data_IF_628917846650
#
_entry.id   IF_628917846650
#
_cell.length_a   1.000
_cell.length_b   1.000
_cell.length_c   1.000
_cell.angle_alpha   90.00
_cell.angle_beta   90.00
_cell.angle_gamma   90.00
#
_symmetry.space_group_name_H-M   'P 1'
#
loop_
_entity.id
_entity.type
_entity.pdbx_description
1 polymer ?
#
# COMPACT_ATOMS: atom_id res chain seq x y z
N UNK A 1 -17.81 -2.07 -16.90
CA UNK A 1 -17.80 -0.27 -16.09
C UNK A 1 -16.18 -0.80 -15.59
N UNK A 2 -15.55 0.05 -16.36
CA UNK A 2 -13.63 0.15 -16.19
C UNK A 2 -14.05 1.00 -15.05
N UNK A 3 -13.19 0.56 -13.33
CA UNK A 3 -12.53 1.59 -12.46
C UNK A 3 -11.77 2.31 -13.24
N UNK A 4 -12.28 3.80 -13.47
CA UNK A 4 -10.89 4.44 -13.37
C UNK A 4 -10.00 4.53 -12.30
N UNK A 5 -8.51 3.70 -11.65
CA UNK A 5 -8.54 3.89 -10.43
C UNK A 5 -7.21 5.02 -10.58
N UNK A 6 -7.51 5.90 -11.05
CA UNK A 6 -6.79 7.25 -11.33
C UNK A 6 -6.79 7.78 -10.44
N UNK A 7 -7.84 8.57 -9.93
CA UNK A 7 -8.42 9.44 -8.90
C UNK A 7 -7.87 8.69 -7.35
N UNK A 8 -8.25 7.44 -6.96
CA UNK A 8 -8.01 6.89 -6.05
C UNK A 8 -6.38 6.61 -5.70
N UNK A 9 -5.37 6.28 -7.11
CA UNK A 9 -4.32 6.43 -6.83
C UNK A 9 -3.61 7.78 -6.88
N UNK A 10 -4.11 8.63 -6.89
CA UNK A 10 -3.28 9.88 -6.85
C UNK A 10 -3.80 10.23 -5.57
N UNK A 11 -4.77 10.10 -4.78
CA UNK A 11 -5.09 10.13 -3.60
C UNK A 11 -4.16 8.70 -2.60
N UNK A 12 -4.39 7.99 -2.83
CA UNK A 12 -3.04 6.92 -2.24
C UNK A 12 -1.84 7.41 -2.42
N UNK A 13 -1.04 7.63 -3.95
CA UNK A 13 0.20 8.94 -3.74
C UNK A 13 0.21 9.52 -2.69
N UNK A 14 -0.67 10.59 -2.75
CA UNK A 14 -0.29 11.60 -1.92
C UNK A 14 -0.73 11.63 -0.29
N UNK A 15 -0.84 10.47 0.08
CA UNK A 15 -0.91 9.90 1.79
C UNK A 15 0.65 9.34 1.31
N UNK A 16 0.96 8.36 0.77
CA UNK A 16 2.30 7.56 0.74
C UNK A 16 3.60 8.69 0.84
N UNK A 17 3.76 9.58 -0.12
CA UNK A 17 4.17 11.00 -0.22
C UNK A 17 4.03 11.96 0.77
N UNK A 18 3.18 11.78 1.37
CA UNK A 18 3.18 12.85 2.99
C UNK A 18 3.92 12.20 3.92
N UNK A 19 3.51 11.07 4.42
CA UNK A 19 4.56 10.06 5.25
C UNK A 19 5.51 9.73 5.53
N UNK A 20 6.26 9.40 3.63
CA UNK A 20 7.42 9.03 3.39
C UNK A 20 7.85 9.99 2.70
N UNK A 21 8.14 11.40 2.34
CA UNK A 21 8.50 12.04 1.78
C UNK A 21 10.16 12.22 1.90
N UNK A 22 10.91 12.32 3.08
CA UNK A 22 12.29 12.01 3.14
C UNK A 22 13.16 11.14 3.05
N UNK A 23 12.08 9.96 2.77
CA UNK A 23 12.85 8.01 2.62
C UNK A 23 12.54 7.95 1.32
N UNK A 24 11.34 7.91 1.03
CA UNK A 24 10.63 7.79 -0.61
C UNK A 24 11.65 7.29 -1.59
N UNK A 25 11.51 6.45 -1.96
CA UNK A 25 12.63 6.18 -3.13
C UNK A 25 11.81 5.64 -4.39
N UNK A 26 10.56 4.95 -4.25
CA UNK A 26 10.09 4.92 -6.03
C UNK A 26 9.00 4.08 -5.01
N UNK A 27 7.66 4.53 -5.95
CA UNK A 27 6.31 3.71 -5.85
C UNK A 27 6.11 3.25 -7.19
N UNK A 28 5.74 1.48 -7.57
CA UNK A 28 5.41 1.00 -8.35
C UNK A 28 4.01 0.06 -8.02
N UNK A 29 3.66 0.33 -9.26
CA UNK A 29 1.81 -0.15 -9.74
C UNK A 29 2.41 -1.64 -10.06
N UNK A 30 2.02 -2.59 -9.47
CA UNK A 30 1.75 -3.97 -9.68
C UNK A 30 0.30 -4.84 -9.85
N UNK A 31 0.55 -6.05 -10.03
CA UNK A 31 -0.39 -6.88 -9.85
C UNK A 31 -1.27 -6.88 -11.23
N UNK A 32 -2.61 -7.31 -10.87
CA UNK A 32 -3.66 -7.09 -11.54
C UNK A 32 -3.99 -6.10 -12.60
N UNK A 33 -3.89 -4.58 -11.80
CA UNK A 33 -4.01 -3.17 -12.55
C UNK A 33 -3.04 -3.26 -14.23
N UNK A 34 -1.92 -4.28 -14.17
CA UNK A 34 -1.08 -3.57 -15.35
C UNK A 34 -0.70 -5.24 -15.20
N UNK A 35 -1.48 -6.62 -14.85
CA UNK A 35 -1.07 -7.88 -15.70
C UNK A 35 -2.66 -8.38 -15.89
N UNK A 36 -3.37 -8.55 -16.76
CA UNK A 36 -4.41 -8.99 -17.30
C UNK A 36 -5.91 -8.40 -16.55
N UNK A 37 -5.65 -6.90 -16.40
CA UNK A 37 -6.60 -5.98 -15.95
C UNK A 37 -7.11 -6.44 -14.71
N UNK A 38 -7.91 -5.23 -13.95
CA UNK A 38 -8.95 -5.00 -12.80
C UNK A 38 -10.23 -5.58 -13.02
N UNK A 39 -10.35 -7.00 -12.24
CA UNK A 39 -11.60 -7.55 -11.91
C UNK A 39 -12.39 -7.14 -11.02
N UNK A 40 -13.59 -7.58 -10.82
CA UNK A 40 -14.76 -6.48 -9.88
C UNK A 40 -13.65 -6.67 -8.62
N UNK A 41 -13.29 -7.61 -7.99
CA UNK A 41 -12.56 -7.63 -6.84
C UNK A 41 -11.40 -7.62 -6.05
N UNK A 42 -10.55 -7.01 -7.46
CA UNK A 42 -9.18 -7.02 -7.65
C UNK A 42 -9.18 -5.21 -6.58
N UNK A 43 -8.06 -5.89 -5.76
CA UNK A 43 -7.51 -4.52 -4.76
C UNK A 43 -5.89 -3.69 -6.27
N UNK A 44 -5.94 -2.74 -5.62
CA UNK A 44 -4.87 -1.98 -6.07
C UNK A 44 -3.43 -1.93 -5.23
N UNK A 45 -2.53 -2.98 -6.07
CA UNK A 45 -0.81 -3.54 -5.11
C UNK A 45 0.18 -2.16 -5.49
N UNK A 46 0.53 -1.71 -4.42
CA UNK A 46 1.68 -0.93 -4.78
C UNK A 46 2.79 -1.44 -4.01
N UNK A 47 4.68 -1.50 -4.88
CA UNK A 47 5.42 -1.59 -4.25
C UNK A 47 5.89 -0.25 -3.72
N UNK A 48 5.97 0.07 -2.50
CA UNK A 48 7.14 0.95 -1.99
C UNK A 48 8.47 0.74 -1.28
N UNK A 49 9.47 1.63 -1.65
CA UNK A 49 10.61 1.49 -2.03
C UNK A 49 10.72 2.34 -0.69
N UNK A 50 11.49 2.43 0.28
CA UNK A 50 12.21 3.34 1.18
C UNK A 50 13.21 3.51 1.19
N UNK A 51 14.50 4.70 1.86
CA UNK A 51 15.62 4.70 2.03
C UNK A 51 15.93 3.97 3.84
N UNK A 52 15.29 3.98 4.43
CA UNK A 52 15.25 3.92 5.80
C UNK A 52 14.37 2.99 6.49
N UNK A 53 14.19 2.15 7.20
CA UNK A 53 12.86 1.47 7.98
C UNK A 53 12.20 2.54 9.21
N UNK A 54 10.69 2.42 9.04
CA UNK A 54 9.56 3.27 9.06
C UNK A 54 9.58 3.04 10.81
N UNK A 55 9.63 3.82 11.49
CA UNK A 55 9.66 4.11 13.05
C UNK A 55 7.44 3.42 13.34
N UNK A 56 7.48 3.02 14.35
CA UNK A 56 5.53 2.61 14.68
C UNK A 56 4.60 3.49 14.43
N UNK A 57 5.39 4.69 14.69
CA UNK A 57 4.03 5.30 15.19
C UNK A 57 3.83 6.06 13.21
N UNK A 58 4.99 6.34 12.53
CA UNK A 58 4.73 6.89 11.04
C UNK A 58 4.24 5.36 10.15
N UNK A 59 4.02 4.58 10.34
CA UNK A 59 3.65 3.19 9.88
C UNK A 59 1.99 2.99 9.91
N UNK A 60 1.63 3.52 12.14
CA UNK A 60 0.51 3.19 11.63
C UNK A 60 -0.23 5.09 11.67
N UNK A 61 0.79 5.84 11.38
CA UNK A 61 -0.29 7.23 10.27
C UNK A 61 -0.52 6.68 9.28
N UNK A 62 0.25 6.03 8.44
CA UNK A 62 0.08 5.85 7.09
C UNK A 62 -0.99 4.45 7.08
N UNK A 63 -1.05 3.35 7.25
CA UNK A 63 -1.89 2.27 7.60
C UNK A 63 -3.75 3.05 7.84
N UNK A 64 -3.70 4.06 8.98
CA UNK A 64 -4.42 4.62 9.25
C UNK A 64 -5.00 5.73 8.18
N UNK A 65 -4.09 6.41 7.33
CA UNK A 65 -4.51 7.25 5.94
C UNK A 65 -5.01 6.79 4.99
N UNK A 66 -4.21 5.38 4.58
CA UNK A 66 -4.19 4.24 3.89
C UNK A 66 -6.31 3.79 3.82
N UNK A 67 -5.97 3.89 4.76
CA UNK A 67 -7.42 3.20 5.15
C UNK A 67 -8.77 4.14 4.60
N UNK A 68 -8.64 5.02 4.85
CA UNK A 68 -9.47 6.35 4.30
C UNK A 68 -9.48 6.36 2.93
N UNK A 69 -8.51 5.85 2.40
CA UNK A 69 -8.61 5.66 0.56
C UNK A 69 -8.90 4.32 0.04
N UNK A 70 -9.49 3.47 0.90
CA UNK A 70 -9.84 2.44 0.45
C UNK A 70 -11.16 1.64 1.11
N UNK A 71 -11.68 0.52 0.33
CA UNK A 71 -12.78 0.12 0.67
C UNK A 71 -12.90 -1.51 0.18
N UNK A 72 -14.01 -2.44 1.07
CA UNK A 72 -13.80 -3.60 1.09
C UNK A 72 -14.02 -4.31 -0.07
N UNK A 73 -13.57 -5.23 -0.95
CA UNK A 73 -14.25 -5.26 -2.01
C UNK A 73 -15.27 -5.70 -2.46
N UNK A 74 -16.07 -5.01 -3.41
CA UNK A 74 -17.20 -5.12 -3.91
C UNK A 74 -18.30 -4.30 -2.93
N UNK A 75 -17.85 -3.59 -2.12
CA UNK A 75 -18.54 -2.26 -1.01
C UNK A 75 -18.52 -0.90 -1.80
N UNK A 76 -17.74 -0.66 -2.46
CA UNK A 76 -17.61 0.74 -3.48
C UNK A 76 -17.78 0.61 -5.23
N UNK A 77 -18.29 1.39 -5.28
CA UNK A 77 -18.53 2.06 -6.80
C UNK A 77 -17.34 2.57 -7.33
N UNK A 78 -16.83 3.40 -6.20
CA UNK A 78 -15.23 4.01 -6.41
C UNK A 78 -14.60 3.83 -6.08
N UNK A 79 -13.99 2.73 -5.00
CA UNK A 79 -12.99 2.48 -4.32
C UNK A 79 -12.70 1.08 -4.42
N UNK A 80 -11.45 0.57 -4.10
CA UNK A 80 -11.06 -0.99 -3.94
C UNK A 80 -10.19 -1.56 -2.93
N UNK A 81 -10.26 -1.99 -2.32
CA UNK A 81 -9.03 -2.82 -1.28
C UNK A 81 -7.61 -2.23 -2.31
N UNK A 82 -6.78 -1.25 -1.07
CA UNK A 82 -5.60 -1.09 -1.14
C UNK A 82 -4.38 -2.43 -0.56
N UNK A 83 -3.16 -2.59 -1.63
CA UNK A 83 -2.59 -3.63 -0.47
C UNK A 83 -1.29 -2.71 -0.89
N UNK A 84 -0.30 -2.35 0.36
CA UNK A 84 0.76 -1.74 -0.37
C UNK A 84 2.03 -2.76 0.51
N UNK A 85 2.63 -3.02 -0.26
CA UNK A 85 4.25 -3.65 0.32
C UNK A 85 4.89 -2.56 0.26
N UNK A 86 5.71 -2.19 1.87
CA UNK A 86 6.62 -1.86 1.99
C UNK A 86 8.24 -2.49 1.87
N UNK A 87 9.46 -1.88 1.60
CA UNK A 87 10.56 -2.41 1.38
C UNK A 87 11.62 -1.17 1.51
N UNK A 88 12.43 -2.01 2.26
CA UNK A 88 13.93 -0.98 2.96
C UNK A 88 14.97 -1.19 1.70
N UNK A 89 15.46 -0.45 0.90
CA UNK A 89 16.18 -0.55 -0.26
C UNK A 89 17.25 -1.42 0.02
N UNK A 90 18.15 -1.07 1.55
CA UNK A 90 18.87 -1.92 1.71
C UNK A 90 19.16 -3.10 2.03
N UNK A 91 17.70 -3.72 2.71
CA UNK A 91 17.16 -4.72 3.16
C UNK A 91 16.99 -5.59 1.86
N UNK A 92 17.07 -5.27 0.52
CA UNK A 92 16.77 -5.68 -0.63
C UNK A 92 18.28 -5.96 -1.55
N UNK A 93 18.98 -5.24 -1.47
CA UNK A 93 20.17 -5.71 -2.01
C UNK A 93 21.19 -6.43 -0.76
N UNK A 94 21.09 -6.57 0.45
CA UNK A 94 21.73 -7.54 1.57
C UNK A 94 20.77 -8.75 1.57
N UNK A 95 19.76 -9.01 0.61
CA UNK A 95 18.96 -10.29 0.45
C UNK A 95 18.53 -10.21 1.62
N UNK A 96 18.08 -9.87 2.62
CA UNK A 96 17.59 -9.95 3.93
C UNK A 96 16.37 -9.10 4.08
N UNK A 97 15.52 -9.70 3.17
CA UNK A 97 14.03 -9.18 2.86
C UNK A 97 13.12 -10.38 3.52
N UNK A 98 12.24 -9.95 5.12
CA UNK A 98 11.48 -10.39 5.49
C UNK A 98 10.24 -9.94 5.93
N UNK A 99 8.59 -10.18 5.27
CA UNK A 99 7.72 -9.71 4.88
C UNK A 99 7.42 -9.74 6.22
N UNK A 100 6.64 -8.90 7.20
CA UNK A 100 5.52 -8.96 8.12
C UNK A 100 4.52 -8.33 7.48
N UNK A 101 3.13 -8.81 7.48
CA UNK A 101 1.45 -7.96 7.73
C UNK A 101 0.84 -7.45 8.23
N UNK A 102 0.50 -6.34 7.99
CA UNK A 102 -0.63 -5.75 9.25
C UNK A 102 -1.61 -5.69 8.09
N UNK A 103 -2.91 -6.38 8.86
CA UNK A 103 -4.62 -6.00 7.82
C UNK A 103 -4.86 -5.21 8.99
N UNK A 104 -5.84 -3.84 8.67
CA UNK A 104 -6.90 -3.02 9.23
C UNK A 104 -7.94 -3.09 9.03
N UNK A 105 -8.83 -3.04 9.31
CA UNK A 105 -10.55 -3.43 9.10
C UNK A 105 -10.91 -2.51 10.04
N UNK A 106 -11.71 -1.36 9.32
CA UNK A 106 -12.42 -0.36 9.71
C UNK A 106 -13.51 -0.69 9.63
N UNK A 107 -14.80 -1.09 10.60
CA UNK A 107 -16.57 -1.09 10.60
C UNK A 107 -17.07 -2.05 9.75
N UNK A 108 -15.89 -2.78 8.61
CA UNK A 108 -16.66 -3.80 7.65
C UNK A 108 -15.93 -2.59 6.32
N UNK A 109 -15.88 -1.69 5.92
CA UNK A 109 -15.88 -1.07 5.13
C UNK A 109 -14.58 -0.66 4.41
N UNK A 110 -13.20 -0.51 4.90
CA UNK A 110 -11.97 -0.58 4.53
C UNK A 110 -11.48 -1.63 4.50
N UNK A 111 -10.36 -1.85 3.52
CA UNK A 111 -9.43 -3.14 3.52
C UNK A 111 -8.06 -2.48 3.03
N UNK A 112 -7.07 -2.85 4.20
CA UNK A 112 -5.93 -2.31 3.57
C UNK A 112 -5.24 -3.23 4.10
N UNK A 113 -3.99 -3.80 3.48
CA UNK A 113 -3.17 -4.41 3.78
C UNK A 113 -1.62 -3.56 3.81
N UNK A 114 -1.12 -3.69 4.88
CA UNK A 114 0.43 -3.18 4.69
C UNK A 114 1.26 -4.39 5.04
N UNK A 115 2.16 -4.49 4.15
CA UNK A 115 3.16 -5.63 4.64
C UNK A 115 4.46 -4.57 4.17
N UNK A 116 5.41 -4.66 5.62
CA UNK A 116 6.53 -4.18 5.63
C UNK A 116 7.93 -4.97 5.31
N UNK A 117 8.96 -4.57 5.35
CA UNK A 117 10.42 -5.52 5.70
C UNK A 117 10.53 -5.17 6.61
N UNK A 118 11.01 -5.94 7.51
CA UNK A 118 11.44 -6.85 8.59
C UNK A 118 13.27 -6.95 9.15
N UNK A 119 14.09 -5.96 8.96
CA UNK A 119 15.30 -6.97 9.79
C UNK A 119 15.42 -6.33 11.31
N UNK A 120 14.87 -7.58 11.75
CA UNK A 120 15.07 -8.01 13.13
C UNK A 120 16.87 -8.55 13.69
N UNK A 121 17.22 -8.40 14.17
CA UNK A 121 18.37 -8.68 14.68
C UNK A 121 18.47 -9.89 14.88
#
# INVERSE_FOLDING_TARGET
MTIEISNQLSEVLSVIERHLESTLLAVHLYGSAVDGGLKPYSDIDLLVTVAVKLDETTRRALLNDLMEASAFPGESETLRAIEVTLVVHDDIIRGVIRLSASCNLENGSAMTFLRVSSSQP
#
